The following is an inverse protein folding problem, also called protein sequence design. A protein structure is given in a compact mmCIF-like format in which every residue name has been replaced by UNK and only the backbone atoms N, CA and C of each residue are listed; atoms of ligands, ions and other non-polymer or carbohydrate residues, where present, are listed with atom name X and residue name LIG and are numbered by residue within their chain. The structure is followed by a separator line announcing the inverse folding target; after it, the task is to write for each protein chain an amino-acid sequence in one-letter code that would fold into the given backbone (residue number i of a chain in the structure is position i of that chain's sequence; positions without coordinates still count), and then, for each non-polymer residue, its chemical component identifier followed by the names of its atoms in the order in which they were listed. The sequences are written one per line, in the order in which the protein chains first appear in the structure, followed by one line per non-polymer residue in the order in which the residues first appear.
data_IF_721648983902
#
_entry.id   IF_721648983902
#
_cell.length_a   1.000
_cell.length_b   1.000
_cell.length_c   1.000
_cell.angle_alpha   90.00
_cell.angle_beta   90.00
_cell.angle_gamma   90.00
#
_symmetry.space_group_name_H-M   'P 1'
#
loop_
_entity.id
_entity.type
_entity.pdbx_description
1 polymer ?
#
# COMPACT_ATOMS: atom_id res chain seq x y z
N UNK A 1 12.31 22.23 -4.81
CA UNK A 1 10.89 21.28 -4.62
C UNK A 1 9.76 21.41 -5.78
N UNK A 2 10.68 22.04 -7.03
CA UNK A 2 9.52 21.85 -8.02
C UNK A 2 9.54 20.46 -8.51
N UNK A 3 10.48 19.51 -8.42
CA UNK A 3 10.02 18.04 -9.52
C UNK A 3 9.14 17.52 -8.62
N UNK A 4 9.26 17.51 -6.90
CA UNK A 4 8.31 16.76 -6.43
C UNK A 4 6.63 17.46 -6.57
N UNK A 5 6.81 18.42 -6.97
CA UNK A 5 5.40 18.27 -7.37
C UNK A 5 5.28 18.46 -8.77
N UNK A 6 5.75 18.58 -9.87
CA UNK A 6 5.63 18.44 -10.78
C UNK A 6 5.12 16.64 -10.77
N UNK A 7 6.36 15.82 -9.92
CA UNK A 7 6.13 14.07 -10.10
C UNK A 7 4.80 14.40 -9.55
N UNK A 8 4.30 14.72 -8.47
CA UNK A 8 2.80 14.21 -7.69
C UNK A 8 1.74 14.97 -8.57
N UNK A 9 1.68 16.32 -9.43
CA UNK A 9 1.06 16.46 -10.29
C UNK A 9 0.84 15.20 -11.32
N UNK A 10 1.83 14.94 -11.97
CA UNK A 10 1.78 14.09 -12.86
C UNK A 10 1.38 12.47 -12.58
N UNK A 11 1.32 12.17 -11.73
CA UNK A 11 0.65 10.92 -10.54
C UNK A 11 -1.13 11.50 -10.61
N UNK A 12 -1.27 12.20 -9.96
CA UNK A 12 -2.50 12.98 -10.24
C UNK A 12 -3.05 12.74 -11.35
N UNK A 13 -2.42 13.29 -12.58
CA UNK A 13 -3.42 12.95 -14.06
C UNK A 13 -3.12 12.02 -14.61
N UNK A 14 -2.40 11.04 -14.12
CA UNK A 14 -2.43 9.62 -14.58
C UNK A 14 -3.69 8.80 -13.49
N UNK A 15 -3.78 8.74 -11.99
CA UNK A 15 -4.26 8.10 -11.36
C UNK A 15 -5.90 8.53 -11.06
N UNK A 16 -5.66 9.60 -12.27
CA UNK A 16 -7.47 10.39 -12.59
C UNK A 16 -7.77 9.45 -13.96
N UNK A 17 -7.13 9.16 -14.93
CA UNK A 17 -7.54 8.22 -15.85
C UNK A 17 -7.07 6.62 -15.91
N UNK A 18 -5.88 6.28 -15.27
CA UNK A 18 -5.59 4.87 -15.49
C UNK A 18 -5.20 4.43 -13.61
N UNK A 19 -6.03 3.03 -13.34
CA UNK A 19 -5.59 2.95 -11.87
C UNK A 19 -5.06 2.01 -12.13
N UNK A 20 -5.31 0.95 -12.47
CA UNK A 20 -5.28 -0.06 -12.52
C UNK A 20 -3.29 -0.96 -12.65
N UNK A 21 -2.62 0.14 -13.53
CA UNK A 21 -1.13 -0.27 -13.12
C UNK A 21 -0.49 -0.11 -12.20
N UNK A 22 -1.05 0.94 -11.05
CA UNK A 22 -1.09 1.43 -9.75
C UNK A 22 -1.41 0.55 -8.87
N UNK A 23 -2.43 -0.12 -9.06
CA UNK A 23 -3.15 -1.67 -8.23
C UNK A 23 -2.44 -2.63 -8.25
N UNK A 24 -1.23 -2.78 -9.07
CA UNK A 24 -0.68 -3.74 -9.16
C UNK A 24 0.17 -4.40 -7.79
N UNK A 25 0.59 -5.24 -7.29
CA UNK A 25 0.75 -6.15 -6.61
C UNK A 25 2.38 -5.49 -5.96
N UNK A 26 3.05 -5.23 -7.03
CA UNK A 26 4.21 -4.84 -6.68
C UNK A 26 4.24 -3.72 -6.60
N UNK A 27 3.62 -2.89 -6.82
CA UNK A 27 3.49 -0.93 -6.64
C UNK A 27 2.87 -0.45 -6.08
N UNK A 28 1.37 -1.12 -5.69
CA UNK A 28 0.09 -1.02 -4.65
C UNK A 28 0.88 -0.36 -3.06
N UNK A 29 1.74 -1.01 -2.73
CA UNK A 29 2.12 -1.00 -1.21
C UNK A 29 3.17 0.13 -1.07
N UNK A 30 4.07 0.33 -2.14
CA UNK A 30 4.88 0.84 -2.12
C UNK A 30 4.57 2.67 -2.51
N UNK A 31 3.08 2.65 -2.97
CA UNK A 31 2.52 3.39 -3.33
C UNK A 31 1.97 4.39 -2.33
N UNK A 32 1.45 3.41 -1.49
CA UNK A 32 0.53 3.59 -0.43
C UNK A 32 1.80 4.03 0.79
N UNK A 33 2.31 3.78 1.27
CA UNK A 33 3.40 3.99 1.97
C UNK A 33 4.00 5.41 1.52
N UNK A 34 4.38 5.32 0.41
CA UNK A 34 4.86 6.73 -0.14
C UNK A 34 4.06 7.64 0.16
N UNK A 35 2.70 7.91 -0.06
CA UNK A 35 1.72 8.30 -0.23
C UNK A 35 1.39 9.13 1.55
N UNK A 36 1.83 7.82 2.45
CA UNK A 36 1.11 8.12 3.74
C UNK A 36 2.50 8.93 3.99
N UNK A 37 4.08 8.53 3.94
CA UNK A 37 4.78 9.21 4.30
C UNK A 37 5.19 10.66 3.87
N UNK A 38 4.07 10.81 2.87
CA UNK A 38 4.21 12.72 1.99
C UNK A 38 2.93 12.88 2.98
N UNK A 39 2.13 12.81 3.66
CA UNK A 39 0.87 13.39 4.20
C UNK A 39 1.18 13.30 5.64
N UNK A 40 2.40 12.59 6.57
CA UNK A 40 2.68 12.61 7.35
C UNK A 40 3.65 13.89 7.54
N UNK A 41 5.02 14.57 6.00
CA UNK A 41 5.38 15.34 5.68
C UNK A 41 4.23 17.04 5.79
N UNK A 42 3.28 16.27 5.50
CA UNK A 42 2.56 17.51 5.09
C UNK A 42 1.51 18.28 6.23
N UNK A 43 1.08 17.36 7.02
CA UNK A 43 0.03 17.05 8.21
C UNK A 43 1.32 17.60 10.12
N UNK A 44 2.15 17.29 9.25
CA UNK A 44 3.48 16.89 10.84
C UNK A 44 3.67 18.41 11.47
N UNK A 45 4.41 18.45 12.41
CA UNK A 45 5.10 19.75 12.49
C UNK A 45 6.11 19.94 11.54
N UNK A 46 6.90 19.13 10.63
CA UNK A 46 7.90 19.62 9.66
C UNK A 46 7.09 20.69 8.44
N UNK A 47 5.85 20.54 8.21
CA UNK A 47 5.36 21.32 7.46
C UNK A 47 4.82 23.04 7.62
N UNK A 48 4.80 22.71 9.39
CA UNK A 48 4.65 23.69 9.96
C UNK A 48 5.62 24.99 10.94
N UNK A 49 6.82 23.99 10.49
CA UNK A 49 8.11 24.96 10.66
C UNK A 49 8.76 25.63 9.46
N UNK A 50 8.56 24.87 8.21
CA UNK A 50 8.83 25.41 7.47
C UNK A 50 8.69 26.65 6.66
N UNK A 51 8.97 27.95 7.43
CA UNK A 51 9.02 29.25 7.30
C UNK A 51 9.83 29.76 6.20
N UNK A 52 9.62 29.31 4.38
CA UNK A 52 10.21 29.96 3.63
C UNK A 52 10.15 31.07 3.52
N UNK A 53 11.50 32.26 3.50
CA UNK A 53 10.89 33.38 2.64
C UNK A 53 10.78 33.33 1.21
N UNK A 54 9.82 34.20 0.78
CA UNK A 54 9.44 34.14 -0.63
C UNK A 54 8.73 32.53 -0.64
N UNK A 55 7.98 31.72 -0.41
CA UNK A 55 7.63 30.51 -1.02
C UNK A 55 7.36 29.79 -2.34
N UNK A 56 6.80 31.05 -3.42
CA UNK A 56 6.51 31.23 -4.21
C UNK A 56 7.60 30.63 -5.10
N UNK A 57 8.84 31.97 -5.39
CA UNK A 57 10.02 31.33 -5.59
C UNK A 57 10.67 30.55 -5.64
N UNK A 58 10.48 29.42 -4.82
CA UNK A 58 10.50 27.53 -4.39
C UNK A 58 9.95 26.79 -5.06
N UNK A 59 8.76 27.57 -5.55
CA UNK A 59 7.51 26.60 -6.00
C UNK A 59 6.78 25.85 -4.87
N UNK A 60 7.11 26.34 -3.11
CA UNK A 60 6.31 25.51 -2.14
C UNK A 60 5.04 26.19 -2.25
N UNK A 61 3.90 24.94 -2.80
CA UNK A 61 2.87 25.52 -2.77
C UNK A 61 2.00 24.09 -1.78
N UNK A 62 2.15 24.00 -0.76
CA UNK A 62 1.68 22.98 0.32
C UNK A 62 0.03 22.60 0.78
N UNK A 63 -0.56 23.45 0.30
CA UNK A 63 -2.25 23.14 0.03
C UNK A 63 -2.40 22.42 -1.47
N UNK A 64 -1.73 22.62 -2.47
CA UNK A 64 -1.85 21.78 -3.66
C UNK A 64 -1.34 21.07 -3.21
N UNK A 65 -0.33 20.61 -2.71
CA UNK A 65 0.47 19.50 -2.60
C UNK A 65 -0.15 18.28 -1.97
N UNK A 66 -1.02 18.92 -0.94
CA UNK A 66 -2.08 18.03 -0.02
C UNK A 66 -3.11 17.86 -0.51
N UNK A 67 -3.81 19.23 -1.92
CA UNK A 67 -4.93 18.50 -2.56
C UNK A 67 -4.55 17.62 -3.77
N UNK A 68 -3.66 17.51 -4.23
CA UNK A 68 -3.54 16.23 -5.68
C UNK A 68 -2.69 15.06 -4.66
N UNK A 69 -1.94 14.62 -3.41
CA UNK A 69 -2.00 13.87 -2.40
C UNK A 69 -2.99 12.89 -2.31
N UNK A 70 -4.44 13.78 -1.51
CA UNK A 70 -5.21 13.43 -1.12
C UNK A 70 -6.24 12.76 -2.29
N UNK A 71 -6.15 13.65 -3.31
CA UNK A 71 -7.05 13.39 -4.54
C UNK A 71 -6.74 11.65 -5.11
N UNK A 72 -5.31 11.77 -5.11
CA UNK A 72 -4.67 10.23 -5.82
C UNK A 72 -5.08 9.16 -5.13
N UNK A 73 -4.79 9.08 -3.22
CA UNK A 73 -6.05 8.47 -2.90
C UNK A 73 -7.20 7.95 -2.85
N UNK A 74 -7.99 9.29 -3.30
CA UNK A 74 -9.61 8.61 -3.84
C UNK A 74 -9.49 8.59 -4.91
N UNK A 75 -8.73 8.54 -5.91
CA UNK A 75 -8.51 8.13 -7.49
C UNK A 75 -8.60 6.82 -7.35
N UNK A 76 -7.14 6.48 -6.57
CA UNK A 76 -7.19 4.55 -5.91
C UNK A 76 -8.17 3.52 -5.50
N UNK A 77 -9.36 4.93 -4.51
CA UNK A 77 -9.96 3.51 -4.08
C UNK A 77 -10.55 2.87 -5.19
N UNK A 78 -10.73 2.14 -4.62
CA UNK A 78 -11.84 0.92 -5.09
C UNK A 78 -12.51 -0.23 -4.64
N UNK A 79 -13.97 -0.32 -5.37
CA UNK A 79 -14.99 -1.38 -4.52
C UNK A 79 -14.20 -2.95 -3.69
N UNK A 80 -13.32 -3.53 -4.11
CA UNK A 80 -12.64 -4.49 -3.51
C UNK A 80 -11.75 -4.10 -2.65
N UNK A 81 -11.44 -2.75 -2.25
CA UNK A 81 -10.88 -2.32 -1.20
C UNK A 81 -9.58 -2.78 -0.98
N UNK A 82 -8.66 -3.18 -1.81
CA UNK A 82 -7.31 -3.85 -2.43
C UNK A 82 -6.05 -2.41 -1.73
N UNK A 83 -6.71 -0.81 -1.96
CA UNK A 83 -5.86 -0.17 -1.92
C UNK A 83 -5.57 0.37 -0.22
N UNK A 84 -7.33 0.05 0.00
CA UNK A 84 -7.33 0.53 1.28
C UNK A 84 -6.46 -0.26 2.54
N UNK A 85 -6.58 -1.88 2.27
CA UNK A 85 -6.01 -2.92 2.54
C UNK A 85 -4.49 -2.25 2.76
N UNK A 86 -3.47 -1.91 1.52
CA UNK A 86 -2.21 -1.49 1.39
C UNK A 86 -1.42 -0.36 2.46
N UNK A 87 -3.25 0.34 2.28
CA UNK A 87 -2.44 1.73 3.53
C UNK A 87 -2.67 1.52 4.80
N UNK A 88 -3.20 0.42 5.00
CA UNK A 88 -3.53 -0.27 6.52
C UNK A 88 -2.60 -0.59 6.47
N UNK A 89 -1.79 -1.61 6.03
CA UNK A 89 -0.82 -2.20 6.00
C UNK A 89 0.76 -1.41 6.17
N UNK A 90 0.62 -0.15 6.09
CA UNK A 90 2.02 1.01 6.41
C UNK A 90 1.99 1.24 7.89
N UNK A 91 2.78 0.15 8.31
CA UNK A 91 3.14 0.60 10.22
C UNK A 91 3.95 1.84 10.37
N UNK A 92 4.72 1.99 9.41
CA UNK A 92 5.56 3.24 9.31
C UNK A 92 4.82 4.32 9.66
N UNK A 93 3.68 4.87 8.42
CA UNK A 93 3.53 6.21 8.27
C UNK A 93 2.29 6.62 8.43
N UNK A 94 1.26 5.17 8.34
CA UNK A 94 -0.33 5.26 8.16
C UNK A 94 -0.66 5.35 9.85
N UNK A 95 -1.70 6.18 10.33
CA UNK A 95 -2.36 6.47 11.51
C UNK A 95 -4.09 7.04 11.30
N UNK A 96 -4.57 6.46 12.25
CA UNK A 96 -5.96 7.16 11.71
C UNK A 96 -5.72 8.68 12.43
N UNK A 97 -5.24 8.91 12.92
CA UNK A 97 -5.13 10.67 13.34
C UNK A 97 -4.60 11.03 12.64
N UNK A 98 -3.47 10.91 11.36
CA UNK A 98 -3.20 11.56 10.44
C UNK A 98 -4.18 11.38 9.10
N UNK A 99 -4.99 10.87 8.89
CA UNK A 99 -6.27 11.15 8.22
C UNK A 99 -7.11 12.16 8.67
N UNK A 100 -7.57 12.08 10.17
CA UNK A 100 -8.62 12.63 10.35
C UNK A 100 -7.63 14.52 10.67
N UNK A 101 -6.61 14.17 10.83
CA UNK A 101 -6.10 15.64 10.70
C UNK A 101 -5.45 16.39 9.52
N UNK A 102 -5.19 15.77 7.81
CA UNK A 102 -5.41 15.88 6.61
C UNK A 102 -6.74 16.30 6.67
N UNK A 103 -8.01 15.61 6.71
CA UNK A 103 -9.67 15.92 6.43
C UNK A 103 -9.58 17.32 7.12
N UNK A 104 -9.56 17.64 8.63
CA UNK A 104 -9.45 18.91 9.00
C UNK A 104 -8.84 20.45 8.38
N UNK A 105 -7.54 19.69 8.30
CA UNK A 105 -6.92 20.88 7.61
C UNK A 105 -7.58 21.54 5.96
N UNK A 106 -7.96 20.32 5.41
CA UNK A 106 -8.65 20.57 3.97
C UNK A 106 -9.92 21.54 3.99
N UNK A 107 -10.63 21.08 5.33
CA UNK A 107 -11.60 21.50 5.36
C UNK A 107 -11.66 22.87 6.06
N UNK A 108 -10.84 23.12 7.10
CA UNK A 108 -10.92 24.83 7.86
C UNK A 108 -9.26 25.84 6.16
N UNK A 109 -9.14 25.32 5.38
CA UNK A 109 -8.27 26.19 4.27
C UNK A 109 -9.44 26.36 3.02
N UNK A 110 -10.36 25.27 3.34
CA UNK A 110 -11.29 24.79 1.93
C UNK A 110 -10.30 24.45 0.42
N UNK A 111 -9.43 23.67 1.27
CA UNK A 111 -8.41 22.84 -0.51
C UNK A 111 -9.13 22.04 -1.07
N UNK A 112 -10.11 21.67 -0.46
CA UNK A 112 -10.90 20.43 -1.55
C UNK A 112 -12.73 20.48 -1.28
N UNK A 113 -13.48 20.10 -2.22
CA UNK A 113 -15.01 20.57 -2.43
C UNK A 113 -15.82 19.50 -0.92
N UNK A 114 -16.76 19.82 -0.97
CA UNK A 114 -17.34 19.05 0.18
C UNK A 114 -17.77 17.56 -0.09
N UNK A 115 -18.03 17.34 -1.21
CA UNK A 115 -18.44 16.13 -2.03
C UNK A 115 -16.86 15.29 -1.96
N UNK A 116 -15.96 15.71 -2.17
CA UNK A 116 -14.52 15.03 -2.29
C UNK A 116 -14.11 15.03 -0.90
N UNK A 117 -14.30 15.88 0.36
CA UNK A 117 -14.08 15.55 1.78
C UNK A 117 -15.08 14.00 2.43
N UNK A 118 -16.36 14.01 1.11
CA UNK A 118 -17.26 12.49 2.25
C UNK A 118 -16.82 11.53 1.14
N UNK A 119 -16.07 11.56 0.24
CA UNK A 119 -15.41 10.94 -0.86
C UNK A 119 -14.15 10.36 0.53
N UNK A 120 -13.15 10.92 1.02
CA UNK A 120 -12.33 10.90 1.34
C UNK A 120 -12.17 10.36 2.71
N UNK A 121 -13.76 10.75 3.77
CA UNK A 121 -14.17 10.27 4.89
C UNK A 121 -14.40 8.43 4.58
N UNK A 122 -15.19 8.40 3.68
CA UNK A 122 -15.22 7.25 3.02
C UNK A 122 -14.45 5.97 3.02
N UNK A 123 -13.21 6.32 2.22
CA UNK A 123 -12.07 6.09 2.48
C UNK A 123 -11.35 5.68 3.51
N UNK A 124 -11.51 6.71 4.46
CA UNK A 124 -10.79 6.62 5.90
C UNK A 124 -11.31 5.74 6.53
N UNK A 125 -12.74 5.61 6.61
CA UNK A 125 -13.33 4.65 7.39
C UNK A 125 -12.69 3.19 7.13
N UNK A 126 -13.22 2.73 5.77
CA UNK A 126 -12.78 1.41 4.87
C UNK A 126 -11.12 1.39 5.95
N UNK A 127 -10.71 2.02 5.57
CA UNK A 127 -8.71 1.98 5.83
C UNK A 127 -9.13 1.67 7.24
N UNK A 128 -9.37 2.46 8.54
CA UNK A 128 -9.57 2.41 9.65
C UNK A 128 -10.01 0.78 9.96
N UNK A 129 -11.17 0.45 9.54
CA UNK A 129 -11.43 -1.04 9.75
C UNK A 129 -10.67 -2.32 9.16
N UNK A 130 -9.88 -1.90 8.45
CA UNK A 130 -9.04 -2.62 7.84
C UNK A 130 -7.52 -2.93 8.74
N UNK A 131 -7.32 -1.77 9.08
CA UNK A 131 -6.36 -1.82 10.02
C UNK A 131 -6.75 -2.50 11.50
N UNK A 132 -8.05 -1.83 12.18
CA UNK A 132 -8.41 -2.68 13.26
C UNK A 132 -8.96 -4.11 12.90
N UNK A 133 -9.17 -4.76 12.35
CA UNK A 133 -9.11 -6.15 11.60
C UNK A 133 -7.71 -6.76 11.55
N UNK A 134 -6.61 -6.40 10.93
CA UNK A 134 -5.61 -6.47 11.07
C UNK A 134 -4.56 -6.57 12.74
N UNK A 135 -4.96 -5.44 13.21
CA UNK A 135 -4.41 -5.17 14.96
C UNK A 135 -5.22 -6.61 15.65
N UNK A 136 -6.68 -6.76 15.46
CA UNK A 136 -7.36 -7.82 16.08
C UNK A 136 -7.01 -9.41 15.66
N UNK A 137 -6.69 -9.85 14.68
CA UNK A 137 -5.79 -10.90 14.08
C UNK A 137 -4.85 -11.12 14.83
N UNK A 138 -3.65 -10.22 14.75
CA UNK A 138 -2.12 -9.96 15.58
C UNK A 138 -2.40 -9.97 16.83
N UNK A 139 -3.78 -9.46 17.46
CA UNK A 139 -4.12 -9.84 19.00
C UNK A 139 -4.42 -11.29 19.72
N UNK A 140 -5.42 -12.02 18.35
CA UNK A 140 -5.85 -13.36 18.60
C UNK A 140 -5.43 -14.16 18.33
N UNK A 141 -3.99 -14.03 17.26
CA UNK A 141 -3.20 -15.01 16.81
C UNK A 141 -1.45 -15.02 17.15
N UNK A 142 -1.46 -14.21 17.69
CA UNK A 142 0.15 -13.19 17.70
C UNK A 142 1.06 -14.34 18.77
N UNK A 143 0.06 -15.18 19.64
CA UNK A 143 1.21 -16.17 20.18
C UNK A 143 0.89 -17.71 19.62
N UNK A 144 0.90 -17.48 18.84
CA UNK A 144 0.05 -19.03 18.17
C UNK A 144 1.75 -19.93 17.94
N UNK A 145 0.99 -21.15 18.72
CA UNK A 145 2.32 -21.97 18.19
C UNK A 145 3.20 -22.04 17.16
N UNK A 146 3.97 -21.77 17.46
CA UNK A 146 5.86 -22.56 15.83
C UNK A 146 5.04 -23.46 14.42
N UNK A 147 4.52 -24.46 14.83
CA UNK A 147 3.83 -25.56 14.46
C UNK A 147 2.99 -24.81 13.01
N UNK A 148 2.10 -23.66 13.73
CA UNK A 148 1.24 -22.67 12.50
C UNK A 148 1.99 -21.95 11.94
N UNK A 149 3.20 -21.51 12.46
CA UNK A 149 3.95 -20.19 11.73
C UNK A 149 5.03 -21.06 10.73
N UNK A 150 4.95 -20.13 9.48
CA UNK A 150 5.77 -20.47 8.62
C UNK A 150 7.14 -20.34 8.54
N UNK A 151 8.14 -20.96 8.65
CA UNK A 151 9.24 -21.52 8.92
C UNK A 151 10.41 -20.74 8.30
N UNK A 152 10.03 -20.06 7.86
CA UNK A 152 11.08 -18.91 7.41
C UNK A 152 10.78 -17.50 7.63
N UNK A 153 9.68 -17.22 7.05
CA UNK A 153 8.81 -15.78 7.59
C UNK A 153 8.32 -15.52 8.84
N UNK A 154 8.41 -16.75 9.92
CA UNK A 154 7.88 -16.64 11.30
C UNK A 154 6.60 -15.78 11.53
N UNK A 155 5.65 -16.09 10.38
CA UNK A 155 4.72 -15.39 10.31
C UNK A 155 3.19 -16.47 10.37
N UNK A 156 1.81 -16.43 10.46
CA UNK A 156 1.41 -17.11 10.41
C UNK A 156 0.84 -18.12 9.11
N UNK A 157 1.20 -19.11 8.88
CA UNK A 157 0.46 -19.33 7.64
C UNK A 157 -0.61 -19.66 7.22
N UNK A 158 -0.98 -18.85 5.61
CA UNK A 158 -2.45 -19.21 5.35
C UNK A 158 -2.66 -19.85 4.57
N UNK A 159 -1.94 -20.43 3.75
CA UNK A 159 -2.19 -21.74 2.77
C UNK A 159 -0.53 -22.64 2.87
N UNK A 160 -0.63 -23.37 3.87
CA UNK A 160 0.25 -24.08 4.22
C UNK A 160 1.14 -25.25 3.15
N UNK A 161 2.06 -25.42 2.58
CA UNK A 161 2.63 -26.23 2.12
C UNK A 161 3.61 -27.16 2.23
N UNK A 162 4.11 -28.18 2.15
CA UNK A 162 5.09 -29.20 2.17
C UNK A 162 6.12 -29.24 1.26
N UNK A 163 7.29 -28.67 1.79
CA UNK A 163 8.53 -29.03 0.70
C UNK A 163 9.27 -29.97 0.68
N UNK A 164 8.88 -31.01 -0.44
CA UNK A 164 9.69 -31.92 -1.17
C UNK A 164 10.52 -32.87 -0.79
N UNK A 165 11.93 -31.58 -0.40
CA UNK A 165 13.41 -32.00 0.20
C UNK A 165 13.03 -31.65 1.78
N UNK A 166 12.90 -31.16 2.09
CA UNK A 166 13.22 -30.26 3.39
C UNK A 166 12.02 -30.87 4.32
N UNK A 167 10.87 -31.51 4.07
CA UNK A 167 9.64 -31.46 4.87
C UNK A 167 8.59 -30.46 5.50
N UNK A 168 9.87 -29.44 5.58
CA UNK A 168 9.00 -28.29 6.20
C UNK A 168 7.88 -27.48 5.56
N UNK A 169 7.18 -26.75 6.62
CA UNK A 169 6.04 -26.48 6.29
C UNK A 169 6.15 -25.38 5.68
N UNK A 170 5.61 -24.14 5.08
CA UNK A 170 6.17 -22.73 4.52
C UNK A 170 4.39 -22.51 3.63
N UNK A 171 4.74 -21.21 4.24
CA UNK A 171 3.33 -20.29 3.19
C UNK A 171 3.59 -20.38 2.33
N UNK A 172 2.25 -20.64 1.31
CA UNK A 172 2.29 -20.77 -0.38
C UNK A 172 2.30 -19.05 -0.79
N UNK A 173 3.92 -18.20 -1.05
CA UNK A 173 3.98 -16.96 -1.37
C UNK A 173 2.87 -16.89 -2.69
N UNK A 174 2.55 -15.99 -3.77
CA UNK A 174 1.97 -16.03 -4.64
C UNK A 174 3.21 -16.01 -5.80
N UNK A 175 4.35 -15.50 -5.73
CA UNK A 175 5.30 -15.62 -6.35
C UNK A 175 6.44 -16.98 -6.32
N UNK A 176 5.91 -18.02 -5.38
CA UNK A 176 6.31 -18.80 -5.29
C UNK A 176 5.36 -20.24 -5.57
N UNK A 177 3.88 -20.00 -6.19
CA UNK A 177 2.99 -20.21 -7.20
C UNK A 177 3.94 -20.45 -8.49
N UNK A 178 4.39 -18.95 -9.22
CA UNK A 178 4.69 -19.06 -10.44
C UNK A 178 6.04 -19.97 -10.85
N UNK A 179 7.00 -19.91 -9.19
CA UNK A 179 8.16 -20.30 -9.68
C UNK A 179 7.89 -22.03 -9.57
N UNK A 180 7.41 -22.55 -8.84
CA UNK A 180 6.66 -24.10 -8.86
C UNK A 180 6.04 -24.40 -9.99
N UNK A 181 5.31 -24.00 -10.59
CA UNK A 181 4.39 -23.85 -12.03
C UNK A 181 5.69 -24.29 -12.99
N UNK A 182 7.06 -23.53 -13.29
CA UNK A 182 7.86 -23.06 -14.31
C UNK A 182 8.34 -24.05 -13.80
N UNK A 183 8.93 -24.65 -12.68
CA UNK A 183 9.72 -25.47 -12.20
C UNK A 183 9.10 -27.12 -12.31
N UNK A 184 7.73 -27.10 -12.11
CA UNK A 184 6.86 -28.48 -13.36
C UNK A 184 6.92 -28.64 -14.61
N UNK A 185 6.81 -27.56 -14.65
CA UNK A 185 6.91 -27.65 -16.35
C UNK A 185 8.25 -28.08 -17.05
N UNK A 186 9.46 -27.58 -16.58
CA UNK A 186 10.62 -27.63 -16.64
C UNK A 186 10.90 -29.43 -16.13
N UNK A 187 10.58 -29.98 -15.38
CA UNK A 187 10.58 -31.35 -14.64
C UNK A 187 9.99 -32.37 -15.91
N UNK A 188 8.92 -32.06 -16.36
CA UNK A 188 8.20 -32.59 -17.28
C UNK A 188 8.48 -32.58 -18.67
N UNK A 189 9.07 -31.45 -18.68
CA UNK A 189 9.99 -31.39 -19.99
C UNK A 189 11.53 -32.64 -20.57
N UNK A 190 12.08 -32.20 -19.20
CA UNK A 190 13.20 -33.42 -19.07
C UNK A 190 12.77 -34.87 -18.87
N UNK A 191 11.51 -35.18 -18.35
CA UNK A 191 11.20 -36.55 -18.38
C UNK A 191 10.20 -37.12 -19.77
N UNK A 192 9.77 -35.91 -20.61
CA UNK A 192 9.71 -36.07 -21.77
C UNK A 192 10.64 -36.58 -22.60
N UNK A 193 11.81 -35.71 -23.00
CA UNK A 193 13.23 -35.46 -22.96
C UNK A 193 13.58 -37.08 -23.55
N UNK A 194 13.83 -37.50 -22.15
CA UNK A 194 14.63 -38.52 -21.87
C UNK A 194 13.84 -40.07 -22.67
N UNK A 195 12.33 -40.22 -22.29
CA UNK A 195 11.74 -40.56 -23.06
C UNK A 195 11.22 -40.58 -25.13
N UNK A 196 12.02 -39.94 -25.15
CA UNK A 196 11.86 -39.80 -26.75
C UNK A 196 13.65 -40.09 -27.21
N UNK A 197 14.84 -40.50 -26.00
CA UNK A 197 15.99 -40.85 -27.21
C UNK A 197 16.33 -42.29 -26.48
N UNK A 198 15.54 -43.05 -26.22
CA UNK A 198 15.20 -44.65 -26.20
C UNK A 198 14.58 -45.52 -26.98
#
# INVERSE_FOLDING_TARGET
MTLANQTVKLLFHLTMEIKEPFLRPEIIGKLAAMLDYNLVQLCGPQCSSLKVRDPESYGWAPKRLLAHITAIYVHLDTSDNRFAMSIAEDERSYSPQLFTKAHSLMTRHGIQTPDYLTSFSALTEKVLEMHERKNQMELDYGDAPAEFCDTLMDTLMSDPVMLPGSHSVVDRMPELKQRIADWKKSREQELRGRQATE
#
